data_IF_650641361208
#
_entry.id   IF_650641361208
#
_cell.length_a   1.000
_cell.length_b   1.000
_cell.length_c   1.000
_cell.angle_alpha   90.00
_cell.angle_beta   90.00
_cell.angle_gamma   90.00
#
_symmetry.space_group_name_H-M   'P 1'
#
loop_
_entity.id
_entity.type
_entity.pdbx_description
1 polymer ?
#
# COMPACT_ATOMS: atom_id res chain seq x y z
N UNK A 1 -3.16 49.37 24.73
CA UNK A 1 -2.58 48.13 23.55
C UNK A 1 -2.81 48.75 22.17
N UNK A 2 -1.96 48.89 21.64
CA UNK A 2 -1.95 49.50 20.03
C UNK A 2 -2.51 48.28 18.89
N UNK A 3 -3.58 49.12 18.31
CA UNK A 3 -4.59 48.16 17.27
C UNK A 3 -3.29 47.61 16.48
N UNK A 4 -1.86 48.06 15.87
CA UNK A 4 -1.22 47.39 15.40
C UNK A 4 -0.61 46.55 16.20
N UNK A 5 -0.52 46.34 17.42
CA UNK A 5 -0.13 45.11 17.66
C UNK A 5 -1.29 44.11 17.49
N UNK A 6 -2.42 44.11 17.96
CA UNK A 6 -3.25 43.08 18.06
C UNK A 6 -3.54 42.64 16.41
N UNK A 7 -3.78 43.59 15.37
CA UNK A 7 -3.31 42.62 13.98
C UNK A 7 -2.43 42.06 13.87
N UNK A 8 -1.30 42.61 13.83
CA UNK A 8 -0.57 41.43 13.99
C UNK A 8 -0.12 40.35 14.21
N UNK A 9 -0.70 40.13 15.93
CA UNK A 9 -0.58 39.07 16.63
C UNK A 9 -1.78 38.01 16.12
N UNK A 10 -3.03 38.42 15.80
CA UNK A 10 -3.93 37.62 15.44
C UNK A 10 -3.55 37.54 13.82
N UNK A 11 -3.05 38.11 12.89
CA UNK A 11 -2.68 37.58 11.63
C UNK A 11 -1.05 36.18 11.59
N UNK A 12 -0.54 36.46 12.99
CA UNK A 12 0.86 35.37 13.24
C UNK A 12 0.00 34.11 13.93
N UNK A 13 -1.11 34.32 14.38
CA UNK A 13 -1.92 32.91 14.72
C UNK A 13 -2.68 32.28 13.73
N UNK A 14 -3.19 33.12 13.35
CA UNK A 14 -3.86 32.52 11.89
C UNK A 14 -3.01 32.17 10.94
N UNK A 15 -2.02 32.21 10.70
CA UNK A 15 -0.76 31.39 9.80
C UNK A 15 -0.43 30.38 10.13
N UNK A 16 -0.23 30.45 11.98
CA UNK A 16 0.31 29.50 12.79
C UNK A 16 -0.41 28.15 12.48
N UNK A 17 -1.83 28.43 12.96
CA UNK A 17 -2.70 27.77 12.79
C UNK A 17 -2.79 27.08 11.28
N UNK A 18 -2.73 27.54 10.37
CA UNK A 18 -3.07 27.18 8.93
C UNK A 18 -1.55 26.34 8.38
N UNK A 19 -0.43 26.93 8.87
CA UNK A 19 0.62 25.89 8.99
C UNK A 19 0.07 24.54 9.42
N UNK A 20 -0.21 24.49 10.52
CA UNK A 20 -0.14 23.40 11.39
C UNK A 20 -1.29 21.92 11.17
N UNK A 21 -2.27 22.70 10.65
CA UNK A 21 -3.50 22.09 10.17
C UNK A 21 -2.77 21.29 8.71
N UNK A 22 -2.43 21.94 7.84
CA UNK A 22 -2.00 21.75 6.25
C UNK A 22 -1.01 20.43 6.40
N UNK A 23 0.00 20.69 7.28
CA UNK A 23 0.66 19.82 8.06
C UNK A 23 0.36 18.72 8.19
N UNK A 24 -0.93 18.93 9.34
CA UNK A 24 -1.09 17.78 9.94
C UNK A 24 -2.26 16.72 8.71
N UNK A 25 -2.92 17.36 8.08
CA UNK A 25 -3.52 16.66 6.60
C UNK A 25 -2.30 16.49 6.10
N UNK A 26 -1.73 16.45 5.58
CA UNK A 26 -0.42 16.11 4.62
C UNK A 26 0.28 14.74 5.78
N UNK A 27 0.29 14.75 6.95
CA UNK A 27 0.72 13.54 7.45
C UNK A 27 -0.39 12.35 7.91
N UNK A 28 -1.27 13.21 7.96
CA UNK A 28 -3.04 11.81 8.09
C UNK A 28 -3.28 11.66 7.11
N UNK A 29 -2.86 11.71 5.74
CA UNK A 29 -3.74 11.58 4.63
C UNK A 29 -3.98 9.85 4.56
N UNK A 30 -4.83 9.60 4.76
CA UNK A 30 -5.47 8.15 5.04
C UNK A 30 -5.18 7.54 2.96
N UNK A 31 -4.15 7.11 3.61
CA UNK A 31 -3.67 5.85 2.06
C UNK A 31 -4.52 4.98 2.20
N UNK A 32 -5.59 4.94 2.02
CA UNK A 32 -6.49 3.59 1.57
C UNK A 32 -6.15 2.80 1.30
N UNK A 33 -5.66 1.11 1.41
CA UNK A 33 -5.12 0.48 0.38
C UNK A 33 -6.71 0.11 -0.56
N UNK A 34 -6.30 0.62 -2.26
CA UNK A 34 -7.43 -0.23 -3.42
C UNK A 34 -6.85 -1.58 -2.73
N UNK A 35 -8.49 -2.06 -3.17
CA UNK A 35 -8.61 -3.53 -3.07
C UNK A 35 -8.08 -3.94 -4.53
N UNK A 36 -7.62 -5.39 -4.50
CA UNK A 36 -7.68 -5.69 -6.10
C UNK A 36 -7.83 -7.32 -5.91
N UNK A 37 -8.42 -7.94 -6.62
CA UNK A 37 -8.11 -9.29 -6.70
C UNK A 37 -7.98 -10.29 -7.94
N UNK A 38 -7.57 -11.21 -7.78
CA UNK A 38 -7.00 -11.97 -9.40
C UNK A 38 -6.06 -13.09 -9.03
N UNK A 39 -5.15 -13.81 -10.00
CA UNK A 39 -4.55 -14.94 -10.12
C UNK A 39 -3.01 -14.19 -9.86
N UNK A 40 -2.57 -14.61 -8.65
CA UNK A 40 -1.08 -13.97 -8.59
C UNK A 40 -0.26 -14.91 -8.77
N UNK A 41 0.93 -14.66 -9.29
CA UNK A 41 1.87 -15.63 -10.12
C UNK A 41 3.42 -14.99 -9.14
N UNK A 42 3.70 -15.95 -8.01
CA UNK A 42 5.10 -15.27 -7.44
C UNK A 42 6.02 -15.26 -8.48
N UNK A 43 7.40 -14.47 -8.35
CA UNK A 43 8.66 -14.59 -8.78
C UNK A 43 9.43 -15.87 -7.60
N UNK A 44 10.33 -16.23 -8.18
CA UNK A 44 11.45 -17.59 -7.37
C UNK A 44 11.55 -17.22 -6.20
N UNK A 45 11.98 -15.61 -5.66
CA UNK A 45 12.06 -14.89 -4.24
C UNK A 45 10.68 -15.09 -3.99
N UNK A 46 9.62 -15.02 -3.71
CA UNK A 46 8.33 -14.90 -3.60
C UNK A 46 8.11 -13.35 -2.65
N UNK A 47 8.46 -12.75 -3.20
CA UNK A 47 9.19 -10.92 -2.72
C UNK A 47 7.55 -10.21 -3.56
N UNK A 48 7.63 -10.92 -4.88
CA UNK A 48 6.57 -9.97 -5.85
C UNK A 48 5.92 -11.34 -6.27
N UNK A 49 4.82 -10.41 -6.94
CA UNK A 49 3.97 -11.21 -7.81
C UNK A 49 3.27 -10.65 -9.49
N UNK A 50 3.22 -10.97 -9.93
CA UNK A 50 2.06 -11.02 -11.45
C UNK A 50 0.36 -11.29 -11.30
N UNK A 51 -0.34 -10.49 -11.03
CA UNK A 51 -1.63 -10.50 -10.80
C UNK A 51 -2.51 -10.82 -12.34
N UNK A 52 -2.54 -11.74 -12.56
CA UNK A 52 -3.65 -11.21 -13.67
C UNK A 52 -5.25 -11.58 -13.03
N UNK A 53 -6.41 -11.63 -14.32
CA UNK A 53 -7.52 -11.93 -14.13
C UNK A 53 -7.93 -13.38 -14.30
N UNK A 54 -6.93 -13.64 -15.05
CA UNK A 54 -7.65 -15.59 -15.41
C UNK A 54 -5.92 -16.57 -14.79
N UNK A 55 -5.64 -17.48 -14.45
CA UNK A 55 -5.20 -18.52 -14.31
C UNK A 55 -4.35 -19.29 -15.47
N UNK A 56 -4.55 -18.82 -16.62
CA UNK A 56 -3.91 -19.18 -17.92
C UNK A 56 -2.69 -18.94 -18.05
N UNK A 57 -2.18 -18.05 -17.35
CA UNK A 57 -0.91 -17.08 -17.74
C UNK A 57 -0.76 -16.28 -18.87
N UNK A 58 -1.42 -16.58 -19.37
CA UNK A 58 -1.50 -15.46 -20.94
C UNK A 58 -1.85 -13.99 -20.78
N UNK A 59 -3.14 -13.69 -19.77
CA UNK A 59 -3.26 -12.69 -19.80
C UNK A 59 -2.58 -11.72 -18.92
N UNK A 60 -3.02 -10.69 -19.77
CA UNK A 60 -2.16 -9.13 -19.24
C UNK A 60 -2.33 -9.13 -17.37
N UNK A 61 -1.58 -8.61 -16.73
CA UNK A 61 -1.52 -8.57 -15.55
C UNK A 61 -0.82 -7.14 -14.79
N UNK A 62 -0.59 -6.79 -13.59
CA UNK A 62 -0.01 -6.02 -12.96
C UNK A 62 0.86 -6.45 -12.14
N UNK A 63 1.76 -5.92 -12.01
CA UNK A 63 3.36 -6.31 -11.20
C UNK A 63 2.83 -5.64 -9.60
N UNK A 64 3.15 -6.51 -8.46
CA UNK A 64 3.10 -6.01 -7.24
C UNK A 64 4.23 -6.55 -6.09
N UNK A 65 4.41 -5.17 -5.33
CA UNK A 65 5.76 -5.74 -4.66
C UNK A 65 4.96 -6.59 -3.15
N UNK A 66 4.91 -7.76 -2.37
CA UNK A 66 4.91 -8.44 -1.36
C UNK A 66 5.79 -8.19 0.24
N UNK A 67 6.57 -7.77 -0.11
CA UNK A 67 8.13 -7.57 0.82
C UNK A 67 7.37 -6.93 1.60
N UNK A 68 7.28 -7.54 3.26
CA UNK A 68 6.09 -6.85 4.03
C UNK A 68 5.05 -6.50 4.44
N UNK A 69 4.29 -7.41 3.47
CA UNK A 69 2.60 -7.41 3.44
C UNK A 69 2.42 -8.16 4.22
N UNK A 70 1.17 -8.04 5.41
CA UNK A 70 0.59 -8.79 6.34
C UNK A 70 -0.27 -9.87 5.17
N UNK A 71 -0.50 -10.82 5.38
CA UNK A 71 -0.77 -12.06 4.99
C UNK A 71 -1.64 -12.82 5.62
N UNK A 72 -2.62 -13.49 5.13
CA UNK A 72 -4.14 -14.67 5.65
C UNK A 72 -3.78 -15.90 4.17
N UNK A 73 -4.18 -17.07 4.91
CA UNK A 73 -4.18 -18.06 3.73
C UNK A 73 -5.55 -18.87 4.98
N UNK A 74 -6.42 -20.00 3.88
CA UNK A 74 -7.39 -20.53 4.48
C UNK A 74 -7.79 -20.49 5.85
N UNK A 75 -6.61 -20.44 6.66
CA UNK A 75 -6.84 -20.99 8.13
C UNK A 75 -7.34 -19.01 8.95
N UNK A 76 -7.68 -18.16 7.79
CA UNK A 76 -7.72 -16.94 8.29
C UNK A 76 -6.71 -16.01 9.48
N UNK A 77 -5.38 -16.79 9.90
CA UNK A 77 -4.54 -16.27 10.67
C UNK A 77 -3.92 -14.90 10.01
N UNK A 78 -3.57 -14.11 10.44
CA UNK A 78 -2.63 -13.02 10.12
C UNK A 78 -1.07 -13.38 10.37
N UNK A 79 -0.36 -13.34 9.41
CA UNK A 79 1.06 -13.12 9.73
C UNK A 79 1.81 -12.07 9.13
N UNK A 80 2.73 -11.75 9.99
CA UNK A 80 3.48 -10.52 9.55
C UNK A 80 4.40 -11.02 7.81
N UNK A 81 4.65 -10.01 6.98
CA UNK A 81 5.15 -10.42 5.89
C UNK A 81 6.59 -10.55 5.47
N UNK A 82 7.28 -10.40 7.28
CA UNK A 82 8.20 -9.83 7.58
C UNK A 82 9.40 -11.35 7.81
N UNK A 83 8.84 -11.93 7.79
CA UNK A 83 9.46 -13.50 7.29
C UNK A 83 9.12 -14.57 6.66
N UNK A 84 9.68 -14.88 5.55
CA UNK A 84 9.28 -15.57 4.26
C UNK A 84 8.36 -15.62 3.26
N UNK A 85 8.19 -16.10 2.74
CA UNK A 85 7.19 -16.73 1.48
C UNK A 85 6.05 -16.23 1.96
N UNK A 86 5.40 -15.32 1.42
CA UNK A 86 3.48 -14.83 1.80
C UNK A 86 2.71 -16.50 1.09
N UNK A 87 1.31 -16.66 1.72
CA UNK A 87 0.86 -17.76 1.19
C UNK A 87 0.65 -18.02 -0.34
N UNK A 88 1.26 -17.18 -1.54
CA UNK A 88 1.33 -17.32 -2.94
C UNK A 88 2.55 -17.81 -2.89
N UNK A 89 3.55 -18.24 -2.23
CA UNK A 89 4.65 -19.10 -1.88
C UNK A 89 5.65 -18.70 -2.90
N UNK A 90 6.42 -19.31 -3.69
CA UNK A 90 7.60 -19.27 -4.34
C UNK A 90 7.62 -19.99 -6.03
N UNK A 91 6.50 -20.60 -6.00
CA UNK A 91 6.63 -21.56 -7.28
C UNK A 91 5.71 -21.07 -8.38
N UNK A 92 6.91 -20.60 -9.20
CA UNK A 92 6.65 -19.10 -10.51
C UNK A 92 5.39 -19.93 -11.17
N UNK A 93 5.38 -21.46 -11.07
CA UNK A 93 4.58 -21.88 -12.38
C UNK A 93 3.39 -22.27 -11.77
N UNK A 94 2.71 -22.17 -10.56
CA UNK A 94 1.44 -22.04 -9.44
C UNK A 94 1.05 -20.76 -9.50
N UNK A 95 -0.25 -20.45 -10.29
CA UNK A 95 -1.04 -19.29 -9.69
C UNK A 95 -1.89 -19.31 -8.89
N UNK A 96 -2.09 -18.45 -7.89
CA UNK A 96 -2.86 -18.63 -6.31
C UNK A 96 -4.05 -17.43 -6.17
N UNK A 97 -4.79 -17.57 -6.51
CA UNK A 97 -6.38 -16.91 -6.49
C UNK A 97 -5.99 -15.93 -4.98
N UNK A 98 -6.03 -14.28 -4.91
CA UNK A 98 -5.91 -13.94 -3.97
C UNK A 98 -6.67 -12.02 -3.96
N UNK A 99 -6.96 -11.80 -2.79
CA UNK A 99 -7.43 -10.55 -2.93
C UNK A 99 -5.82 -9.66 -1.96
N UNK A 100 -5.12 -8.37 -2.82
CA UNK A 100 -4.61 -7.71 -2.22
C UNK A 100 -5.29 -6.35 -1.74
N UNK A 101 -4.44 -5.77 -0.86
CA UNK A 101 -4.80 -4.28 -0.41
C UNK A 101 -3.26 -3.36 -1.00
N UNK A 102 -3.53 -3.11 -2.24
CA UNK A 102 -2.68 -2.49 -2.74
C UNK A 102 -2.43 -0.63 -2.09
N UNK A 103 -1.15 0.00 -2.42
CA UNK A 103 -1.29 1.37 -2.15
C UNK A 103 0.08 1.76 -3.50
N UNK A 104 -0.08 2.68 -3.94
CA UNK A 104 1.05 3.37 -5.06
C UNK A 104 1.81 4.10 -4.21
N UNK A 105 3.15 3.55 -3.97
CA UNK A 105 4.33 4.40 -3.95
C UNK A 105 4.66 5.29 -4.71
N UNK A 106 4.71 7.02 -4.34
CA UNK A 106 5.50 7.37 -4.75
C UNK A 106 6.81 8.28 -4.29
N UNK A 107 7.79 7.99 -4.87
CA UNK A 107 9.22 8.32 -4.43
C UNK A 107 10.44 8.94 -5.92
N UNK A 108 11.11 10.06 -5.56
CA UNK A 108 12.15 10.62 -6.30
C UNK A 108 11.84 9.99 -8.17
N UNK A 109 10.85 10.40 -8.27
CA UNK A 109 10.22 10.10 -9.32
C UNK A 109 9.67 8.53 -10.12
N UNK A 110 9.71 8.16 -9.11
CA UNK A 110 9.63 6.37 -9.46
C UNK A 110 8.42 6.24 -8.69
N UNK A 111 7.35 5.76 -9.55
CA UNK A 111 5.74 4.98 -8.94
C UNK A 111 6.19 3.50 -8.76
N UNK A 112 5.66 2.72 -7.51
CA UNK A 112 5.49 1.58 -7.70
C UNK A 112 4.23 1.18 -6.92
N UNK A 113 3.27 -0.23 -7.19
CA UNK A 113 3.02 -0.23 -6.35
C UNK A 113 3.14 -1.53 -5.35
N UNK A 114 2.99 -1.60 -3.80
CA UNK A 114 2.95 -2.32 -3.02
C UNK A 114 1.91 -2.79 -2.01
N UNK A 115 1.93 -4.39 -2.20
CA UNK A 115 0.45 -4.97 -1.35
C UNK A 115 0.77 -4.98 -0.27
N UNK A 116 0.02 -4.28 1.06
CA UNK A 116 0.11 -3.93 2.06
C UNK A 116 -0.46 -5.05 3.36
N UNK A 117 -1.72 -5.73 2.39
CA UNK A 117 -1.85 -6.89 2.85
C UNK A 117 -2.69 -8.04 1.66
N UNK A 118 -2.23 -9.65 2.07
CA UNK A 118 -2.69 -10.12 0.88
C UNK A 118 -3.87 -11.25 1.78
N UNK A 119 -4.46 -11.53 1.12
CA UNK A 119 -5.74 -12.99 1.46
C UNK A 119 -5.65 -13.77 0.16
N UNK A 120 -4.91 -14.85 0.55
CA UNK A 120 -5.19 -16.23 -0.08
C UNK A 120 -6.89 -17.03 -0.19
N UNK A 121 -7.26 -17.01 -1.60
CA UNK A 121 -8.73 -17.23 -1.22
C UNK A 121 -9.05 -18.83 -1.80
#
# INVERSE_FOLDING_TARGET
MNEKVKRRATTAIVAGVAVAVTATWLLNRDVRPTTVEGWAWPNSAGNTVWLTETPDGNSKGDGFILAGARWTSADNLWRDGSSGPTCVGTNTMAATHVRLGVVDVQADGMSWRHAVWLRCL
#
